data_IF_392443849666
#
_entry.id   IF_392443849666
#
_cell.length_a   1.000
_cell.length_b   1.000
_cell.length_c   1.000
_cell.angle_alpha   90.00
_cell.angle_beta   90.00
_cell.angle_gamma   90.00
#
_symmetry.space_group_name_H-M   'P 1'
#
loop_
_entity.id
_entity.type
_entity.pdbx_description
1 polymer ?
#
# COMPACT_ATOMS: atom_id res chain seq x y z
N UNK A 1 -37.27 -39.29 85.81
CA UNK A 1 -36.40 -38.04 85.19
C UNK A 1 -35.14 -37.83 84.83
N UNK A 2 -35.26 -37.59 83.47
CA UNK A 2 -36.01 -37.23 82.13
C UNK A 2 -34.84 -36.75 81.01
N UNK A 3 -35.20 -37.49 79.87
CA UNK A 3 -35.29 -36.93 78.68
C UNK A 3 -34.27 -35.98 78.51
N UNK A 4 -33.42 -36.00 77.40
CA UNK A 4 -33.90 -35.88 75.86
C UNK A 4 -32.62 -35.62 74.57
N UNK A 5 -32.88 -36.48 73.89
CA UNK A 5 -32.99 -35.44 72.84
C UNK A 5 -31.37 -35.29 72.37
N UNK A 6 -31.01 -35.51 71.53
CA UNK A 6 -30.97 -35.56 69.93
C UNK A 6 -30.46 -34.29 68.76
N UNK A 7 -29.82 -35.39 67.98
CA UNK A 7 -29.51 -34.31 66.64
C UNK A 7 -29.47 -33.34 66.44
N UNK A 8 -28.04 -32.55 66.33
CA UNK A 8 -27.82 -31.50 65.75
C UNK A 8 -26.40 -31.26 64.79
N UNK A 9 -26.20 -32.00 63.35
CA UNK A 9 -25.94 -31.76 62.20
C UNK A 9 -25.76 -30.10 62.26
N UNK A 10 -24.65 -29.71 62.80
CA UNK A 10 -24.07 -28.39 61.85
C UNK A 10 -23.83 -28.61 60.28
N UNK A 11 -24.56 -29.08 59.17
CA UNK A 11 -24.44 -28.64 57.77
C UNK A 11 -23.22 -27.25 58.17
N UNK A 12 -21.87 -27.48 58.11
CA UNK A 12 -21.14 -25.91 58.02
C UNK A 12 -21.31 -25.96 56.41
N UNK A 13 -21.96 -25.36 55.44
CA UNK A 13 -22.39 -24.76 54.37
C UNK A 13 -20.70 -24.69 53.63
N UNK A 14 -19.92 -25.29 53.56
CA UNK A 14 -18.73 -25.37 52.53
C UNK A 14 -18.81 -23.93 51.39
N UNK A 15 -18.70 -22.60 52.09
CA UNK A 15 -18.33 -21.86 51.23
C UNK A 15 -17.00 -21.57 50.32
N UNK A 16 -16.72 -22.55 49.55
CA UNK A 16 -15.93 -23.02 48.81
C UNK A 16 -15.64 -21.88 48.02
N UNK A 17 -15.02 -20.36 48.25
CA UNK A 17 -14.86 -19.00 47.69
C UNK A 17 -13.69 -19.92 46.67
N UNK A 18 -14.40 -20.09 45.55
CA UNK A 18 -13.59 -20.55 44.06
C UNK A 18 -13.00 -18.75 44.04
N UNK A 19 -11.34 -18.87 44.32
CA UNK A 19 -10.89 -17.74 44.16
C UNK A 19 -10.22 -17.73 42.69
N UNK A 20 -10.78 -16.66 41.89
CA UNK A 20 -11.22 -17.13 40.87
C UNK A 20 -9.39 -16.88 40.45
N UNK A 21 -8.96 -17.76 40.13
CA UNK A 21 -6.95 -17.63 39.56
C UNK A 21 -7.19 -17.24 38.30
N UNK A 22 -7.03 -15.13 38.42
CA UNK A 22 -6.60 -14.23 37.97
C UNK A 22 -5.40 -14.46 37.06
N UNK A 23 -4.59 -15.32 38.02
CA UNK A 23 -2.84 -15.03 37.44
C UNK A 23 -2.78 -16.60 36.14
N UNK A 24 -4.20 -17.01 36.09
CA UNK A 24 -3.81 -17.83 34.29
C UNK A 24 -4.61 -17.09 33.45
N UNK A 25 -5.80 -16.38 33.70
CA UNK A 25 -6.74 -15.33 32.78
C UNK A 25 -5.45 -14.00 32.07
N UNK A 26 -4.66 -13.87 33.22
CA UNK A 26 -3.49 -12.66 32.75
C UNK A 26 -3.06 -13.17 31.44
N UNK A 27 -2.77 -14.25 32.43
CA UNK A 27 -1.25 -14.82 30.86
C UNK A 27 -2.03 -15.41 29.84
N UNK A 28 -3.58 -15.77 29.28
CA UNK A 28 -4.14 -15.82 28.08
C UNK A 28 -3.95 -14.52 27.70
N UNK A 29 -4.39 -13.58 28.18
CA UNK A 29 -4.53 -12.34 27.68
C UNK A 29 -3.17 -11.60 27.17
N UNK A 30 -2.21 -11.85 28.16
CA UNK A 30 -0.64 -11.63 27.48
C UNK A 30 -0.20 -12.18 26.37
N UNK A 31 -0.50 -13.86 26.11
CA UNK A 31 -0.67 -14.28 24.53
C UNK A 31 -1.12 -13.95 23.70
N UNK A 32 -2.25 -13.79 24.12
CA UNK A 32 -3.13 -12.57 22.66
C UNK A 32 -2.59 -11.44 22.02
N UNK A 33 -2.10 -10.51 22.72
CA UNK A 33 -1.61 -9.24 22.58
C UNK A 33 0.11 -9.93 22.36
N UNK A 34 0.29 -10.75 22.50
CA UNK A 34 2.11 -11.20 21.75
C UNK A 34 1.57 -11.62 20.32
N UNK A 35 0.45 -12.08 20.02
CA UNK A 35 -0.07 -12.47 18.74
C UNK A 35 0.06 -11.48 17.99
N UNK A 36 -1.09 -10.95 18.37
CA UNK A 36 -1.22 -9.36 17.80
C UNK A 36 -0.55 -8.71 17.46
N UNK A 37 0.93 -8.18 18.42
CA UNK A 37 1.89 -7.33 18.10
C UNK A 37 3.19 -8.37 17.01
N UNK A 38 2.66 -9.62 17.09
CA UNK A 38 3.67 -10.10 15.88
C UNK A 38 3.11 -10.42 14.58
N UNK A 39 1.47 -10.68 14.59
CA UNK A 39 0.55 -10.92 12.99
C UNK A 39 0.78 -9.05 12.59
N UNK A 40 0.60 -8.56 13.06
CA UNK A 40 0.10 -7.14 12.38
C UNK A 40 1.68 -6.08 11.25
N UNK A 41 3.03 -6.84 11.89
CA UNK A 41 3.75 -6.47 10.82
C UNK A 41 4.00 -7.36 9.87
N UNK A 42 3.75 -8.78 10.46
CA UNK A 42 3.49 -10.03 9.25
C UNK A 42 2.45 -9.63 8.24
N UNK A 43 1.32 -9.12 8.68
CA UNK A 43 0.76 -8.84 7.51
C UNK A 43 0.51 -7.62 6.46
N UNK A 44 0.98 -6.44 7.21
CA UNK A 44 2.03 -5.39 6.42
C UNK A 44 3.01 -5.65 5.46
N UNK A 45 3.98 -6.88 5.65
CA UNK A 45 4.98 -6.86 5.23
C UNK A 45 4.95 -8.01 4.20
N UNK A 46 3.40 -8.11 3.81
CA UNK A 46 3.14 -9.36 2.70
C UNK A 46 2.20 -8.32 1.81
N UNK A 47 2.30 -7.11 1.77
CA UNK A 47 1.91 -6.05 0.72
C UNK A 47 2.94 -5.48 0.48
N UNK A 48 4.39 -5.64 0.07
CA UNK A 48 5.47 -4.93 -0.45
C UNK A 48 5.04 -4.53 -2.11
N UNK A 49 4.08 -3.14 -2.09
CA UNK A 49 4.23 -2.72 -3.08
C UNK A 49 5.69 -2.55 -3.17
N UNK A 50 6.45 -3.23 -4.43
CA UNK A 50 8.16 -3.14 -4.51
C UNK A 50 7.55 -1.91 -5.75
N UNK A 51 7.53 -0.72 -5.41
CA UNK A 51 8.42 0.68 -6.22
C UNK A 51 9.76 -0.03 -5.82
N UNK A 52 10.01 -0.51 -7.03
CA UNK A 52 11.76 -0.22 -7.59
C UNK A 52 11.90 1.32 -8.22
N UNK A 53 11.76 2.23 -7.08
CA UNK A 53 12.01 3.54 -7.67
C UNK A 53 13.62 3.82 -7.94
N UNK A 54 13.72 3.11 -9.50
CA UNK A 54 15.00 3.80 -9.63
C UNK A 54 15.79 5.18 -9.63
N UNK A 55 17.01 4.95 -8.31
CA UNK A 55 17.62 6.38 -8.23
C UNK A 55 17.68 6.99 -9.40
N UNK A 56 17.44 8.40 -9.22
CA UNK A 56 17.99 8.77 -10.22
C UNK A 56 19.41 8.50 -10.61
N UNK A 57 20.07 8.39 -11.72
CA UNK A 57 21.13 7.84 -12.38
C UNK A 57 21.74 7.03 -13.54
N UNK A 58 20.47 5.80 -13.58
CA UNK A 58 20.37 5.07 -14.64
C UNK A 58 20.54 5.72 -15.71
N UNK A 59 21.49 5.81 -16.87
CA UNK A 59 20.85 6.77 -18.11
C UNK A 59 21.48 5.01 -18.64
N UNK A 60 20.28 4.63 -19.04
CA UNK A 60 19.68 3.50 -20.09
C UNK A 60 20.14 3.38 -21.40
N UNK A 61 20.79 2.15 -21.84
CA UNK A 61 21.81 2.50 -22.79
C UNK A 61 20.28 2.93 -23.99
N UNK A 62 20.71 3.84 -24.96
CA UNK A 62 20.11 4.75 -25.83
C UNK A 62 18.98 3.13 -26.89
N UNK A 63 17.94 3.26 -26.71
CA UNK A 63 17.16 2.43 -27.61
C UNK A 63 17.36 3.14 -29.03
N UNK A 64 17.36 2.87 -30.45
CA UNK A 64 17.49 3.59 -31.21
C UNK A 64 15.87 4.22 -31.93
N UNK A 65 15.06 3.86 -30.88
CA UNK A 65 13.92 4.35 -31.12
C UNK A 65 14.16 5.80 -29.70
N UNK A 66 14.12 7.09 -29.90
CA UNK A 66 13.57 8.24 -28.60
C UNK A 66 12.70 8.12 -27.60
N UNK A 67 12.81 7.61 -26.55
CA UNK A 67 12.25 7.58 -25.77
C UNK A 67 10.64 8.47 -25.13
N UNK A 68 10.10 7.94 -25.20
CA UNK A 68 8.56 8.93 -25.33
C UNK A 68 8.64 9.45 -23.99
N UNK A 69 8.73 10.47 -23.37
CA UNK A 69 8.09 11.17 -22.29
C UNK A 69 6.96 11.64 -21.82
N UNK A 70 6.50 11.25 -20.92
CA UNK A 70 5.39 11.91 -20.22
C UNK A 70 5.38 12.39 -19.27
N UNK A 71 4.97 13.24 -18.95
CA UNK A 71 5.05 14.68 -18.21
C UNK A 71 3.70 14.46 -17.21
N UNK A 72 3.73 14.40 -15.85
CA UNK A 72 2.77 15.44 -15.00
C UNK A 72 2.94 16.42 -14.69
N UNK A 73 2.75 17.60 -15.07
CA UNK A 73 2.63 18.69 -14.30
C UNK A 73 1.56 19.13 -13.73
N UNK A 74 1.27 20.36 -12.54
CA UNK A 74 0.71 21.10 -11.95
C UNK A 74 0.47 22.29 -12.72
N UNK A 75 -0.64 22.76 -13.34
CA UNK A 75 -1.05 24.07 -13.77
C UNK A 75 -1.42 25.13 -13.02
N UNK A 76 -1.30 26.63 -13.32
CA UNK A 76 -1.60 27.57 -12.19
C UNK A 76 -3.16 27.17 -11.41
N UNK A 77 -3.47 26.75 -11.90
CA UNK A 77 -4.99 26.44 -11.55
C UNK A 77 -5.45 25.38 -10.40
N UNK A 78 -4.32 24.73 -10.11
CA UNK A 78 -4.29 23.76 -9.26
C UNK A 78 -4.68 22.19 -10.07
N UNK A 79 -4.61 22.50 -11.21
CA UNK A 79 -5.37 20.88 -12.52
C UNK A 79 -3.89 20.32 -12.16
N UNK A 80 -4.28 18.72 -12.26
CA UNK A 80 -3.39 18.07 -12.59
C UNK A 80 -3.18 17.98 -14.41
N UNK A 81 -2.10 18.06 -15.23
CA UNK A 81 -2.30 18.14 -16.64
C UNK A 81 -1.24 17.25 -17.05
N UNK A 82 -0.99 16.34 -18.10
CA UNK A 82 -0.96 15.17 -18.66
C UNK A 82 -0.13 16.00 -19.97
N UNK A 83 1.54 15.62 -20.28
CA UNK A 83 1.86 15.93 -21.31
C UNK A 83 2.31 14.82 -22.15
N UNK A 84 2.39 14.90 -23.23
CA UNK A 84 3.34 13.60 -24.15
C UNK A 84 3.67 14.51 -24.92
N UNK A 85 5.35 14.16 -24.94
CA UNK A 85 6.58 15.28 -25.35
C UNK A 85 6.06 16.36 -25.75
N UNK A 86 5.97 17.08 -24.51
CA UNK A 86 5.44 18.36 -24.47
C UNK A 86 4.32 18.89 -24.71
N UNK A 87 2.88 17.86 -26.00
CA UNK A 87 1.78 18.33 -26.26
C UNK A 87 0.85 17.64 -24.64
N UNK A 88 0.25 18.84 -24.63
CA UNK A 88 -0.71 18.59 -23.36
C UNK A 88 -2.01 17.30 -24.20
N UNK A 89 -2.28 16.48 -22.82
CA UNK A 89 -2.88 15.81 -23.16
C UNK A 89 -3.84 15.30 -22.08
N UNK A 90 -5.06 14.42 -22.54
CA UNK A 90 -6.16 13.85 -21.56
C UNK A 90 -5.66 12.40 -21.29
N UNK A 91 -6.36 11.57 -20.49
CA UNK A 91 -6.05 9.95 -20.05
C UNK A 91 -6.84 9.60 -21.34
N UNK A 92 -7.85 9.88 -21.97
CA UNK A 92 -8.87 9.30 -23.09
C UNK A 92 -8.03 9.54 -24.53
N UNK A 93 -7.25 10.74 -24.54
CA UNK A 93 -6.40 11.18 -25.52
C UNK A 93 -4.74 10.28 -25.67
N UNK A 94 -4.33 9.95 -24.16
CA UNK A 94 -3.15 9.41 -24.17
C UNK A 94 -3.18 8.08 -24.47
N UNK A 95 -4.05 7.21 -24.26
CA UNK A 95 -4.80 5.98 -24.42
C UNK A 95 -4.76 6.04 -25.34
N UNK A 96 -5.68 6.91 -26.62
CA UNK A 96 -5.65 6.67 -28.17
C UNK A 96 -4.25 7.04 -28.91
N UNK A 97 -3.11 7.91 -28.28
CA UNK A 97 -1.92 8.15 -29.29
C UNK A 97 -0.86 7.06 -28.84
N UNK A 98 -1.01 6.65 -27.36
CA UNK A 98 -0.58 4.67 -27.08
C UNK A 98 -1.05 4.17 -27.99
N UNK A 99 -2.11 3.62 -28.20
CA UNK A 99 -2.71 2.53 -29.23
C UNK A 99 -2.42 2.97 -30.77
N UNK A 100 -2.22 4.48 -31.12
CA UNK A 100 -2.15 4.72 -32.30
C UNK A 100 -0.71 4.37 -33.17
N UNK A 101 0.17 4.91 -31.74
CA UNK A 101 1.48 4.75 -32.03
C UNK A 101 2.33 3.74 -31.80
N UNK A 102 1.10 2.17 -31.22
CA UNK A 102 1.99 1.07 -31.17
C UNK A 102 2.67 1.01 -30.30
N UNK A 103 3.08 1.63 -28.93
CA UNK A 103 4.04 2.06 -28.40
C UNK A 103 4.25 0.51 -27.28
N UNK A 104 2.96 0.24 -27.09
CA UNK A 104 2.63 -1.32 -26.35
C UNK A 104 4.05 -2.49 -27.27
N UNK A 105 3.34 -2.04 -28.36
CA UNK A 105 4.20 -3.29 -29.02
C UNK A 105 6.09 -3.26 -29.34
N UNK A 106 6.09 -1.93 -29.71
CA UNK A 106 7.41 -1.67 -30.10
C UNK A 106 8.43 -1.95 -29.00
N UNK A 107 7.67 -2.26 -27.71
CA UNK A 107 8.59 -2.40 -26.04
C UNK A 107 9.28 -1.19 -26.16
N UNK A 108 8.77 -0.07 -26.45
CA UNK A 108 8.84 1.57 -25.82
C UNK A 108 9.57 1.75 -24.53
N UNK A 109 10.10 2.84 -24.49
CA UNK A 109 10.85 2.90 -23.30
C UNK A 109 9.76 4.24 -23.16
N UNK A 110 9.27 4.23 -21.77
CA UNK A 110 8.41 5.96 -21.41
C UNK A 110 9.16 6.14 -20.38
N UNK A 111 9.99 7.35 -20.20
CA UNK A 111 10.03 8.71 -19.12
C UNK A 111 8.85 9.04 -18.65
N UNK A 112 8.40 8.58 -17.45
CA UNK A 112 7.76 9.41 -16.57
C UNK A 112 8.05 10.43 -15.89
N UNK A 113 7.77 11.72 -16.33
CA UNK A 113 8.03 12.92 -15.42
C UNK A 113 7.20 13.52 -14.49
N UNK A 114 7.78 13.93 -13.57
CA UNK A 114 6.65 14.20 -12.50
C UNK A 114 6.87 15.32 -11.96
N UNK A 115 6.63 17.04 -11.44
CA UNK A 115 7.07 18.29 -10.54
C UNK A 115 6.53 17.44 -9.33
N UNK A 116 7.68 18.01 -8.66
CA UNK A 116 7.80 18.11 -6.78
C UNK A 116 6.64 18.52 -6.32
N UNK A 117 5.42 18.89 -6.57
CA UNK A 117 4.62 19.36 -5.95
C UNK A 117 3.24 18.15 -6.40
N UNK A 118 3.60 17.65 -7.04
CA UNK A 118 2.39 16.48 -7.42
C UNK A 118 2.29 15.12 -6.60
N UNK A 119 0.87 15.57 -6.14
CA UNK A 119 0.31 13.99 -5.17
C UNK A 119 0.48 13.13 -5.80
N UNK A 120 1.86 12.24 -5.16
CA UNK A 120 1.79 10.94 -5.22
C UNK A 120 1.33 10.02 -6.08
N UNK A 121 -0.25 10.03 -5.50
CA UNK A 121 -1.33 9.21 -6.19
C UNK A 121 -1.84 9.68 -7.40
N UNK A 122 -1.66 10.39 -7.94
CA UNK A 122 -1.96 10.92 -9.10
C UNK A 122 -0.83 10.41 -10.03
N UNK A 123 0.71 10.27 -9.92
CA UNK A 123 1.75 9.79 -10.42
C UNK A 123 1.44 8.44 -10.65
N UNK A 124 0.96 7.38 -9.46
CA UNK A 124 0.62 5.77 -9.61
C UNK A 124 -0.38 5.94 -10.78
N UNK A 125 -1.12 7.05 -10.68
CA UNK A 125 -2.59 7.03 -11.23
C UNK A 125 -2.69 6.60 -13.40
N UNK A 126 -1.10 7.54 -13.22
CA UNK A 126 -0.74 7.31 -14.63
C UNK A 126 -0.20 6.50 -14.75
N UNK A 127 0.82 5.85 -14.11
CA UNK A 127 1.72 4.25 -14.08
C UNK A 127 0.59 3.21 -14.48
N UNK A 128 -0.46 3.88 -13.72
CA UNK A 128 -1.33 2.39 -14.06
C UNK A 128 -2.58 2.28 -15.05
N UNK A 129 -2.36 3.46 -15.54
CA UNK A 129 -2.63 3.72 -17.15
C UNK A 129 -1.70 3.32 -18.09
N UNK A 130 -0.68 3.96 -17.52
CA UNK A 130 0.61 3.31 -19.11
C UNK A 130 0.67 1.65 -19.09
N UNK A 131 0.42 1.02 -17.71
CA UNK A 131 0.73 -0.09 -17.62
C UNK A 131 -0.17 -0.78 -18.34
N UNK A 132 -1.79 -0.14 -18.28
CA UNK A 132 -2.82 -0.99 -18.13
C UNK A 132 -2.95 -1.12 -19.78
N UNK A 133 -1.70 0.11 -20.70
CA UNK A 133 -2.06 -0.10 -22.01
C UNK A 133 -0.69 -0.98 -22.61
N UNK A 134 -0.16 -1.47 -21.71
CA UNK A 134 0.94 -2.55 -22.13
C UNK A 134 2.26 -2.43 -22.17
N UNK A 135 2.84 -0.88 -21.69
CA UNK A 135 3.72 -0.37 -21.77
C UNK A 135 4.63 -1.05 -20.47
N UNK A 136 5.74 -1.60 -20.72
CA UNK A 136 6.65 -2.63 -19.78
C UNK A 136 7.58 -1.46 -19.21
N UNK A 137 7.53 -0.98 -20.11
CA UNK A 137 9.35 -0.25 -19.46
C UNK A 137 9.18 1.41 -19.51
N UNK A 138 8.77 1.49 -18.26
CA UNK A 138 8.48 2.84 -17.69
C UNK A 138 9.54 3.15 -16.56
N UNK A 139 10.58 4.51 -17.26
CA UNK A 139 11.41 4.90 -16.17
C UNK A 139 11.16 5.87 -15.60
N UNK A 140 10.44 6.10 -14.12
CA UNK A 140 10.53 7.27 -13.69
C UNK A 140 11.21 8.31 -13.24
N UNK A 141 11.32 9.78 -13.42
CA UNK A 141 12.08 11.01 -12.98
C UNK A 141 11.64 11.71 -12.57
N UNK A 142 12.13 12.55 -11.87
CA UNK A 142 12.19 13.36 -11.11
C UNK A 142 12.47 15.03 -11.81
N UNK A 143 12.12 15.17 -12.73
CA UNK A 143 12.59 16.37 -13.54
C UNK A 143 11.60 17.51 -12.97
N UNK A 144 12.44 18.50 -12.36
CA UNK A 144 11.95 19.99 -12.52
C UNK A 144 12.16 20.77 -14.41
N UNK A 145 10.31 20.58 -14.80
CA UNK A 145 10.10 20.92 -16.08
C UNK A 145 10.11 22.35 -15.95
N UNK A 146 10.82 23.59 -16.14
CA UNK A 146 10.76 24.84 -15.50
C UNK A 146 9.87 25.16 -16.87
#
# INVERSE_FOLDING_TARGET
>A
MGASTGSGFSDEDDVVMSDINVTPLVDVVLVLLIVFMITVPAIVASAPIKVDLPTSGSVAPASELPPITVSVRRSDDGKVQIFMNDRQTNDAELKKLVEDLGLARDDQRVNLAADRGIAYGEVIRVMDLLHGLGLKKIAVDTKHVQ
#
